data_IF_450347141900
#
_entry.id   IF_450347141900
#
_cell.length_a   1.000
_cell.length_b   1.000
_cell.length_c   1.000
_cell.angle_alpha   90.00
_cell.angle_beta   90.00
_cell.angle_gamma   90.00
#
_symmetry.space_group_name_H-M   'P 1'
#
loop_
_entity.id
_entity.type
_entity.pdbx_description
1 polymer ?
#
# COMPACT_ATOMS: atom_id res chain seq x y z
N UNK A 1 -3.86 11.17 1.74
CA UNK A 1 -4.06 10.38 2.78
C UNK A 1 -4.47 9.24 2.28
N UNK A 2 -4.61 8.03 2.95
CA UNK A 2 -5.13 6.89 2.25
C UNK A 2 -5.62 6.34 3.26
N UNK A 3 -7.45 5.47 3.12
CA UNK A 3 -8.12 4.84 3.84
C UNK A 3 -8.21 3.82 3.59
N UNK A 4 -8.40 2.44 4.46
CA UNK A 4 -9.09 1.02 3.60
C UNK A 4 -10.09 0.76 4.28
N UNK A 5 -10.79 0.53 3.66
CA UNK A 5 -12.93 -0.17 3.80
C UNK A 5 -12.15 -1.56 3.17
N UNK A 6 -12.21 -2.37 3.57
CA UNK A 6 -12.34 -4.04 3.62
C UNK A 6 -11.46 -4.52 2.64
N UNK A 7 -11.26 -4.60 1.66
CA UNK A 7 -10.28 -4.82 0.75
C UNK A 7 -9.88 -4.14 -0.26
N UNK A 8 -10.74 -2.86 -0.20
CA UNK A 8 -10.56 -1.86 -1.11
C UNK A 8 -9.30 -0.32 -0.33
N UNK A 9 -8.69 -0.28 -0.95
CA UNK A 9 -7.92 1.06 -0.42
C UNK A 9 -8.51 1.96 -1.14
N UNK A 10 -8.81 3.19 -0.63
CA UNK A 10 -9.41 4.73 -0.87
C UNK A 10 -8.41 5.78 -0.87
N UNK A 11 -7.51 6.21 -1.69
CA UNK A 11 -6.73 7.65 -1.80
C UNK A 11 -6.90 8.88 -2.21
N UNK A 12 -7.29 9.44 -1.36
CA UNK A 12 -7.34 11.23 -1.64
C UNK A 12 -5.82 11.75 -1.74
N UNK A 13 -5.75 11.97 -2.81
CA UNK A 13 -5.40 12.92 -3.58
C UNK A 13 -4.87 14.06 -3.24
N UNK A 14 -3.93 15.26 -3.07
CA UNK A 14 -3.50 16.83 -3.18
C UNK A 14 -4.40 17.71 -3.76
N UNK A 15 -4.56 17.18 -5.31
CA UNK A 15 -5.72 17.79 -6.60
C UNK A 15 -7.09 17.55 -6.21
N UNK A 16 -7.70 17.01 -5.12
CA UNK A 16 -8.70 16.24 -4.62
C UNK A 16 -9.28 15.58 -4.90
N UNK A 17 -8.54 14.90 -6.08
CA UNK A 17 -9.19 13.50 -6.58
C UNK A 17 -8.93 12.45 -6.11
N UNK A 18 -10.12 11.34 -5.29
CA UNK A 18 -9.77 10.04 -4.91
C UNK A 18 -10.08 8.84 -5.52
N UNK A 19 -9.15 8.35 -5.56
CA UNK A 19 -8.80 7.02 -6.21
C UNK A 19 -8.82 5.92 -5.62
N UNK A 20 -10.24 4.87 -5.65
CA UNK A 20 -10.15 3.84 -5.01
C UNK A 20 -9.63 2.46 -5.53
N UNK A 21 -8.50 1.20 -5.16
CA UNK A 21 -7.94 0.22 -5.24
C UNK A 21 -8.43 -0.94 -4.79
N UNK A 22 -8.83 -1.90 -5.66
CA UNK A 22 -8.95 -3.14 -4.82
C UNK A 22 -7.72 -3.79 -4.49
N UNK A 23 -7.20 -3.90 -3.96
CA UNK A 23 -5.87 -4.42 -3.12
C UNK A 23 -6.06 -5.80 -3.19
N UNK A 24 -6.87 -6.27 -2.42
CA UNK A 24 -7.42 -8.08 -2.17
C UNK A 24 -8.40 -8.45 -2.58
N UNK A 25 -9.15 -9.57 -2.88
CA UNK A 25 -9.68 -9.92 -3.36
C UNK A 25 -11.35 -9.50 -2.06
N UNK A 26 -12.63 -9.59 -2.72
CA UNK A 26 -13.74 -9.58 -2.07
C UNK A 26 -13.64 -10.62 -0.59
N UNK A 27 -13.47 -11.83 -1.05
CA UNK A 27 -13.30 -12.58 0.16
C UNK A 27 -12.42 -12.11 1.14
N UNK A 28 -11.35 -11.71 1.30
CA UNK A 28 -10.26 -10.85 2.47
C UNK A 28 -11.14 -10.05 3.61
N UNK A 29 -11.36 -10.57 4.65
CA UNK A 29 -12.06 -9.78 5.70
C UNK A 29 -11.16 -9.60 6.90
N UNK A 30 -9.50 -9.51 6.48
CA UNK A 30 -8.86 -9.81 7.68
C UNK A 30 -8.14 -7.67 7.58
N UNK A 31 -8.97 -6.88 7.38
CA UNK A 31 -8.75 -5.61 6.88
C UNK A 31 -7.49 -5.09 5.88
N UNK A 32 -7.02 -3.74 5.57
CA UNK A 32 -6.32 -3.94 4.48
C UNK A 32 -5.60 -2.68 5.31
N UNK A 33 -4.20 -2.41 5.64
CA UNK A 33 -3.39 -1.34 5.83
C UNK A 33 -2.23 -0.81 4.68
N UNK A 34 -2.64 0.15 4.91
CA UNK A 34 -1.84 0.99 3.43
C UNK A 34 -1.33 2.22 3.49
N UNK A 35 -0.49 2.53 3.07
CA UNK A 35 0.03 3.83 3.11
C UNK A 35 0.46 4.48 1.58
N UNK A 36 0.55 5.49 1.27
CA UNK A 36 0.42 5.86 -0.01
C UNK A 36 1.60 7.29 0.12
N UNK A 37 2.44 6.68 -1.01
CA UNK A 37 3.83 7.39 -1.11
C UNK A 37 3.75 8.30 -2.70
N UNK A 38 4.89 9.36 -2.61
CA UNK A 38 5.14 10.05 -3.97
C UNK A 38 6.65 9.72 -3.86
N UNK A 39 6.85 9.71 -5.12
CA UNK A 39 8.07 9.48 -6.10
C UNK A 39 8.46 10.68 -6.47
N UNK A 40 9.10 12.18 -5.88
CA UNK A 40 9.68 13.39 -6.48
C UNK A 40 10.34 13.15 -7.68
N UNK A 41 11.36 12.30 -7.64
CA UNK A 41 11.93 12.00 -8.76
C UNK A 41 10.93 11.85 -10.40
N UNK A 42 10.03 10.93 -10.17
CA UNK A 42 9.43 10.78 -11.21
C UNK A 42 8.12 11.29 -11.20
N UNK A 43 7.38 11.73 -10.28
CA UNK A 43 6.04 12.48 -10.28
C UNK A 43 5.03 11.56 -9.88
N UNK A 44 5.07 10.63 -9.54
CA UNK A 44 4.07 9.04 -9.54
C UNK A 44 3.84 8.92 -8.08
N UNK A 45 2.49 8.92 -7.97
CA UNK A 45 1.85 8.56 -6.26
C UNK A 45 1.97 7.01 -6.48
N UNK A 46 2.75 6.36 -5.52
CA UNK A 46 2.46 4.99 -5.12
C UNK A 46 1.74 4.92 -3.88
N UNK A 47 0.94 3.81 -3.94
CA UNK A 47 -0.09 3.06 -3.11
C UNK A 47 0.85 1.89 -2.79
N UNK A 48 0.87 1.58 -0.97
CA UNK A 48 0.97 0.48 -0.60
C UNK A 48 0.28 0.09 0.17
N UNK A 49 0.00 -1.05 -0.48
CA UNK A 49 -1.52 -2.17 0.71
C UNK A 49 -0.75 -3.78 1.26
N UNK A 50 -1.07 -3.37 2.32
CA UNK A 50 -0.40 -4.70 3.50
C UNK A 50 -1.61 -5.57 3.95
N UNK A 51 -1.83 -6.67 3.72
CA UNK A 51 -2.53 -7.77 4.53
C UNK A 51 -2.61 -7.62 5.86
N UNK A 52 -3.61 -7.52 6.66
CA UNK A 52 -3.96 -7.41 8.17
C UNK A 52 -3.86 -9.03 8.42
N UNK A 53 -4.39 -8.87 9.84
CA UNK A 53 -3.90 -10.26 10.79
C UNK A 53 -5.16 -11.20 10.20
N UNK A 54 -4.31 -12.76 10.17
CA UNK A 54 -5.59 -13.92 10.13
C UNK A 54 -5.00 -14.21 8.52
N UNK A 55 -4.67 -13.71 7.43
CA UNK A 55 -3.92 -14.16 6.47
C UNK A 55 -2.50 -14.00 5.66
N UNK A 56 -1.61 -15.09 5.39
CA UNK A 56 -0.63 -14.38 5.06
C UNK A 56 0.47 -13.39 4.81
N UNK A 57 1.10 -12.31 5.15
CA UNK A 57 1.58 -11.32 5.36
C UNK A 57 1.84 -11.29 3.57
N UNK A 58 1.37 -10.36 3.32
CA UNK A 58 1.80 -9.80 1.64
C UNK A 58 1.41 -8.60 1.65
N UNK A 59 2.31 -7.68 0.94
CA UNK A 59 2.46 -6.39 0.33
C UNK A 59 2.50 -5.79 -0.80
N UNK A 60 1.02 -5.73 -1.22
CA UNK A 60 1.22 -4.58 -2.96
C UNK A 60 1.59 -3.59 -2.99
N UNK A 61 2.48 -3.19 -4.26
CA UNK A 61 2.69 -1.68 -4.56
C UNK A 61 2.04 -1.47 -5.53
N UNK A 62 1.09 -0.61 -5.63
CA UNK A 62 0.45 0.07 -6.82
C UNK A 62 0.40 1.63 -7.55
N UNK A 63 0.46 1.56 -8.91
CA UNK A 63 0.84 3.00 -9.09
C UNK A 63 -0.49 3.73 -9.37
N UNK A 64 -0.62 4.85 -8.33
CA UNK A 64 -2.06 5.21 -8.07
C UNK A 64 -3.02 6.00 -9.40
N UNK A 65 -1.55 6.53 -10.75
CA UNK A 65 -1.86 7.21 -12.22
C UNK A 65 -2.55 5.61 -13.04
N UNK A 66 -2.22 4.97 -13.19
CA UNK A 66 -2.77 3.64 -14.04
C UNK A 66 -3.17 2.45 -12.97
N UNK A 67 -2.97 2.68 -11.50
CA UNK A 67 -3.60 1.31 -11.20
C UNK A 67 -3.01 0.32 -11.23
N UNK A 68 -2.16 0.04 -11.78
CA UNK A 68 -1.42 -1.10 -11.97
C UNK A 68 -0.24 -1.80 -10.63
N UNK A 69 -0.06 -2.82 -10.74
CA UNK A 69 0.61 -3.25 -9.63
C UNK A 69 2.16 -3.23 -10.02
N UNK A 70 2.46 -2.69 -9.30
CA UNK A 70 4.16 -1.96 -9.69
C UNK A 70 5.29 -3.42 -9.17
N UNK A 71 4.56 -3.90 -7.72
CA UNK A 71 5.70 -4.85 -6.86
C UNK A 71 4.61 -5.82 -5.73
N UNK A 72 4.61 -7.25 -5.83
CA UNK A 72 3.73 -7.90 -5.11
C UNK A 72 4.97 -8.88 -4.58
N UNK A 73 4.89 -8.02 -2.78
CA UNK A 73 6.22 -9.03 -2.12
C UNK A 73 5.33 -9.43 -0.92
N UNK A 74 6.20 -10.19 -0.45
CA UNK A 74 6.34 -11.30 0.87
C UNK A 74 7.35 -11.33 1.99
N UNK A 75 7.26 -10.23 2.55
CA UNK A 75 8.55 -9.63 3.08
C UNK A 75 8.36 -10.88 4.55
N UNK A 76 7.25 -11.28 4.67
CA UNK A 76 7.01 -12.22 6.26
C UNK A 76 6.32 -13.79 5.38
N UNK A 77 7.02 -14.60 4.80
CA UNK A 77 6.40 -15.71 4.27
C UNK A 77 6.07 -16.90 5.78
N UNK A 78 4.71 -17.51 6.07
CA UNK A 78 3.74 -17.95 7.13
C UNK A 78 3.87 -16.84 8.30
N UNK A 79 4.26 -15.80 8.60
CA UNK A 79 3.74 -14.80 9.15
C UNK A 79 1.37 -14.58 9.17
N UNK A 80 1.03 -14.64 10.10
CA UNK A 80 -0.21 -14.22 10.06
C UNK A 80 -0.99 -13.06 11.00
N UNK A 81 0.13 -12.09 11.83
CA UNK A 81 -0.28 -11.20 12.31
C UNK A 81 -0.37 -9.70 11.80
N UNK A 82 -0.67 -10.09 9.94
CA UNK A 82 -0.92 -8.85 9.62
C UNK A 82 0.55 -7.86 9.03
N UNK A 83 0.57 -7.10 8.58
CA UNK A 83 2.05 -6.32 7.65
C UNK A 83 1.64 -4.96 8.02
N UNK A 84 2.09 -4.18 9.29
CA UNK A 84 1.78 -2.67 9.17
C UNK A 84 3.32 -1.93 7.71
N UNK A 85 2.70 -1.14 7.36
CA UNK A 85 3.14 -0.30 6.19
C UNK A 85 2.95 1.15 6.40
N UNK A 86 4.47 1.49 6.15
CA UNK A 86 4.64 3.02 6.38
C UNK A 86 5.47 3.52 5.13
N UNK A 87 5.04 4.74 4.69
CA UNK A 87 5.89 5.13 3.76
C UNK A 87 6.80 6.82 4.03
N UNK A 88 7.63 6.50 3.96
CA UNK A 88 8.44 8.06 3.87
C UNK A 88 9.95 8.01 3.39
N UNK A 89 10.46 9.12 2.94
CA UNK A 89 11.65 9.20 2.62
C UNK A 89 12.91 9.25 3.88
N UNK A 90 13.16 8.12 3.65
CA UNK A 90 14.00 7.57 4.93
C UNK A 90 15.92 7.60 4.62
N UNK A 91 16.09 7.54 2.79
CA UNK A 91 17.41 8.07 2.28
C UNK A 91 17.53 9.01 1.98
N UNK A 92 16.30 10.07 1.52
CA UNK A 92 16.35 11.50 1.61
C UNK A 92 17.17 11.45 -0.25
N UNK A 93 16.65 10.41 -0.85
CA UNK A 93 16.51 10.83 -2.02
C UNK A 93 15.47 11.32 -3.10
N UNK A 94 14.73 11.95 -2.44
CA UNK A 94 13.27 12.79 -2.98
C UNK A 94 12.23 11.48 -3.21
N UNK A 95 12.61 10.35 -3.53
CA UNK A 95 11.86 9.00 -3.27
C UNK A 95 11.45 8.26 -1.92
N UNK A 96 9.79 8.04 -1.99
CA UNK A 96 9.09 7.51 -0.86
C UNK A 96 9.95 6.07 -0.55
N UNK A 97 10.26 6.03 0.34
CA UNK A 97 10.83 4.41 0.91
C UNK A 97 9.80 3.72 1.63
N UNK A 98 9.56 2.55 1.60
CA UNK A 98 8.64 1.48 2.05
C UNK A 98 9.14 0.75 3.01
N UNK A 99 8.80 0.57 4.47
CA UNK A 99 8.63 0.05 6.10
C UNK A 99 7.43 -1.11 5.82
N UNK A 100 8.08 -1.70 6.01
CA UNK A 100 7.82 -3.07 6.71
C UNK A 100 7.52 -3.59 8.06
N UNK A 101 6.81 -3.73 8.82
CA UNK A 101 6.81 -4.41 10.07
C UNK A 101 6.28 -5.49 10.53
N UNK A 102 6.22 -6.06 11.04
CA UNK A 102 5.23 -7.41 11.55
C UNK A 102 4.94 -7.48 12.90
#
# INVERSE_FOLDING_TARGET
ASSAVGNSVVVRQSNGRTSTIDAFDSSFHGGVRSAAGFNSATGQQILVAGTGAGIPAQVKVFNLATGSVIANLNPFPGFQGGVFVATGDVNKDGVSDFVFCC
#
